data_IF_345441714622
#
_entry.id   IF_345441714622
#
_cell.length_a   1.000
_cell.length_b   1.000
_cell.length_c   1.000
_cell.angle_alpha   90.00
_cell.angle_beta   90.00
_cell.angle_gamma   90.00
#
_symmetry.space_group_name_H-M   'P 1'
#
loop_
_entity.id
_entity.type
_entity.pdbx_description
1 polymer ?
#
# COMPACT_ATOMS: atom_id res chain seq x y z
N UNK A 1 -8.76 -12.51 4.79
CA UNK A 1 -8.88 -10.78 5.08
C UNK A 1 -7.73 -10.03 4.29
N UNK A 2 -8.35 -8.66 3.67
CA UNK A 2 -7.50 -8.44 2.64
C UNK A 2 -7.74 -6.53 3.26
N UNK A 3 -6.61 -6.34 2.44
CA UNK A 3 -6.84 -4.62 2.95
C UNK A 3 -6.51 -3.84 1.57
N UNK A 4 -7.06 -2.99 1.60
CA UNK A 4 -6.77 -1.89 0.76
C UNK A 4 -6.32 -0.84 1.92
N UNK A 5 -5.34 0.27 0.96
CA UNK A 5 -4.35 1.19 1.94
C UNK A 5 -3.92 2.13 0.63
N UNK A 6 -3.48 3.43 1.28
CA UNK A 6 -2.99 4.41 0.92
C UNK A 6 -1.59 4.54 1.50
N UNK A 7 -0.28 4.70 0.70
CA UNK A 7 0.70 5.26 1.40
C UNK A 7 0.79 6.64 0.68
N UNK A 8 1.51 7.48 1.40
CA UNK A 8 2.08 9.03 1.41
C UNK A 8 3.57 9.12 1.32
N UNK A 9 4.14 9.55 0.61
CA UNK A 9 5.83 9.95 0.74
C UNK A 9 6.02 11.19 0.72
N UNK A 10 6.20 11.82 2.14
CA UNK A 10 6.58 13.57 2.10
C UNK A 10 7.56 13.95 1.38
N UNK A 11 8.20 12.97 0.79
CA UNK A 11 9.74 13.38 -0.12
C UNK A 11 9.48 13.86 -1.62
N UNK A 12 8.19 12.08 -1.81
CA UNK A 12 7.69 12.73 -3.33
C UNK A 12 6.66 13.55 -3.78
N UNK A 13 6.09 13.82 -2.28
CA UNK A 13 4.80 14.56 -2.30
C UNK A 13 3.70 13.78 -3.49
N UNK A 14 3.92 12.57 -2.98
CA UNK A 14 2.60 11.73 -3.65
C UNK A 14 1.81 10.72 -2.88
N UNK A 15 0.81 10.34 -3.32
CA UNK A 15 0.00 8.94 -2.73
C UNK A 15 0.42 7.66 -3.35
N UNK A 16 0.17 6.41 -2.71
CA UNK A 16 -0.04 5.84 -3.55
C UNK A 16 -1.05 4.54 -3.22
N UNK A 17 -2.21 4.30 -3.83
CA UNK A 17 -3.51 3.67 -3.23
C UNK A 17 -2.86 1.70 -3.83
N UNK A 18 -3.39 1.50 -3.18
CA UNK A 18 -2.87 -0.70 -3.78
C UNK A 18 -3.90 -1.23 -2.24
N UNK A 19 -4.12 -2.34 -2.47
CA UNK A 19 -4.73 -3.71 -1.89
C UNK A 19 -3.54 -4.53 -1.62
N UNK A 20 -3.76 -5.08 -0.66
CA UNK A 20 -2.62 -6.32 -0.23
C UNK A 20 -3.74 -7.58 0.47
N UNK A 21 -3.36 -8.88 0.33
CA UNK A 21 -4.01 -9.66 1.38
C UNK A 21 -3.14 -9.22 3.03
N UNK A 22 -2.97 -10.66 3.48
CA UNK A 22 -3.21 -10.43 5.08
C UNK A 22 -1.86 -9.87 5.49
N UNK A 23 -1.18 -8.86 4.92
CA UNK A 23 -0.16 -8.89 5.70
C UNK A 23 0.10 -7.02 5.47
N UNK A 24 -0.14 -6.54 5.89
CA UNK A 24 0.29 -4.80 5.43
C UNK A 24 0.91 -4.31 5.80
N UNK A 25 1.48 -5.20 7.26
CA UNK A 25 3.00 -4.36 7.72
C UNK A 25 4.04 -4.76 6.67
N UNK A 26 4.49 -5.86 6.07
CA UNK A 26 5.42 -6.78 5.06
C UNK A 26 5.22 -6.30 3.86
N UNK A 27 3.62 -6.13 3.50
CA UNK A 27 3.84 -4.91 2.06
C UNK A 27 4.40 -3.80 2.21
N UNK A 28 3.94 -3.04 3.18
CA UNK A 28 4.89 -2.02 3.29
C UNK A 28 6.24 -1.88 3.20
N UNK A 29 6.75 -2.92 4.53
CA UNK A 29 8.48 -3.63 4.18
C UNK A 29 8.52 -3.40 2.98
N UNK A 30 8.11 -4.61 1.86
CA UNK A 30 8.15 -4.29 0.76
C UNK A 30 8.66 -3.45 -0.45
N UNK A 31 7.61 -2.43 0.12
CA UNK A 31 7.80 -0.64 -0.41
C UNK A 31 9.14 0.24 0.03
N UNK A 32 9.10 -0.46 1.44
CA UNK A 32 11.03 0.42 1.99
C UNK A 32 12.05 -0.24 1.24
N UNK A 33 11.59 -1.60 0.76
CA UNK A 33 12.87 -2.42 0.58
C UNK A 33 12.94 -2.24 -0.71
N UNK A 34 14.77 -2.86 -1.55
CA UNK A 34 14.59 -2.24 -2.87
C UNK A 34 14.31 -3.23 -3.78
N UNK A 35 12.93 -3.02 -4.77
CA UNK A 35 12.37 -3.86 -5.30
C UNK A 35 12.81 -2.68 -7.27
N UNK A 36 11.77 -3.37 -8.34
CA UNK A 36 11.15 -2.87 -9.34
C UNK A 36 9.85 -2.30 -8.99
N UNK A 37 9.91 -1.12 -9.09
CA UNK A 37 8.26 -0.94 -9.41
C UNK A 37 8.31 1.07 -9.00
N UNK A 38 7.33 1.87 -8.91
CA UNK A 38 6.99 2.78 -8.94
C UNK A 38 7.51 3.34 -7.22
N UNK A 39 6.80 2.33 -6.47
CA UNK A 39 7.30 2.52 -4.92
C UNK A 39 8.50 2.71 -4.27
N UNK A 40 9.30 2.08 -5.37
CA UNK A 40 11.08 2.10 -5.24
C UNK A 40 11.54 3.43 -5.11
N UNK A 41 11.21 4.50 -5.58
CA UNK A 41 11.76 5.91 -6.02
C UNK A 41 11.57 6.68 -4.94
N UNK A 42 11.21 5.38 -3.65
CA UNK A 42 10.64 6.58 -2.11
C UNK A 42 10.86 5.69 -1.40
N UNK A 43 11.33 5.57 -0.17
CA UNK A 43 12.04 4.91 1.07
C UNK A 43 11.49 5.60 2.32
N UNK A 44 10.30 6.63 1.91
CA UNK A 44 9.33 7.57 3.27
C UNK A 44 8.04 7.06 3.24
N UNK A 45 7.43 6.14 2.42
CA UNK A 45 6.04 5.82 2.42
C UNK A 45 5.51 5.15 3.79
N UNK A 46 4.56 6.17 4.09
CA UNK A 46 3.65 5.75 5.39
C UNK A 46 2.17 5.58 5.10
N UNK A 47 2.02 4.55 5.62
CA UNK A 47 0.33 4.20 5.87
C UNK A 47 -0.56 5.09 6.05
N UNK A 48 -1.39 6.07 5.63
CA UNK A 48 -1.85 7.57 5.98
C UNK A 48 -3.33 6.79 6.25
N UNK A 49 -3.70 5.48 5.87
CA UNK A 49 -5.02 4.97 5.43
C UNK A 49 -5.22 3.37 5.22
N UNK A 50 -5.99 3.10 5.98
CA UNK A 50 -6.32 1.46 5.33
C UNK A 50 -7.67 0.69 5.65
N UNK A 51 -7.97 0.39 5.40
CA UNK A 51 -9.83 -0.30 5.59
C UNK A 51 -9.55 -1.74 5.08
N UNK A 52 -10.27 -3.21 6.06
CA UNK A 52 -9.73 -3.96 5.89
C UNK A 52 -11.18 -4.51 5.54
N UNK A 53 -10.90 -5.40 4.49
CA UNK A 53 -12.30 -6.33 3.58
C UNK A 53 -12.16 -8.18 3.74
N UNK A 54 -13.18 -8.60 4.00
CA UNK A 54 -13.14 -10.26 4.54
C UNK A 54 -12.91 -10.79 2.44
N UNK A 55 -13.18 -10.26 1.71
CA UNK A 55 -12.58 -10.89 0.67
C UNK A 55 -11.75 -9.63 -0.23
N UNK A 56 -10.99 -10.62 -1.09
CA UNK A 56 -10.33 -9.65 -2.21
C UNK A 56 -10.97 -8.99 -2.98
N UNK A 57 -11.79 -9.03 -3.45
CA UNK A 57 -12.71 -8.70 -4.69
C UNK A 57 -13.24 -7.07 -4.56
N UNK A 58 -14.03 -7.08 -2.72
CA UNK A 58 -14.29 -6.26 -2.21
C UNK A 58 -12.94 -5.66 -1.71
N UNK A 59 -11.81 -5.50 -1.16
CA UNK A 59 -10.54 -4.53 -1.53
C UNK A 59 -10.01 -4.00 -2.62
N UNK A 60 -9.88 -5.03 -3.70
CA UNK A 60 -9.54 -4.49 -5.13
C UNK A 60 -10.97 -3.32 -5.86
N UNK A 61 -12.56 -3.67 -5.27
CA UNK A 61 -13.38 -2.95 -6.04
C UNK A 61 -12.81 -1.11 -5.70
N UNK A 62 -12.56 -1.56 -4.17
CA UNK A 62 -12.64 -0.16 -3.27
C UNK A 62 -11.13 0.64 -4.15
N UNK A 63 -10.14 -0.10 -4.69
CA UNK A 63 -8.95 0.80 -4.73
C UNK A 63 -9.24 1.23 -6.14
N UNK A 64 -10.69 1.36 -6.48
CA UNK A 64 -10.77 1.73 -8.28
C UNK A 64 -11.97 2.88 -8.38
#
# INVERSE_FOLDING_TARGET
>A
MFHTYILYSAKMDKYYIGACGNDLHGRLKSHLSNHKGFTAKAKDWAIVYFETYPSRTEAYARER
#
